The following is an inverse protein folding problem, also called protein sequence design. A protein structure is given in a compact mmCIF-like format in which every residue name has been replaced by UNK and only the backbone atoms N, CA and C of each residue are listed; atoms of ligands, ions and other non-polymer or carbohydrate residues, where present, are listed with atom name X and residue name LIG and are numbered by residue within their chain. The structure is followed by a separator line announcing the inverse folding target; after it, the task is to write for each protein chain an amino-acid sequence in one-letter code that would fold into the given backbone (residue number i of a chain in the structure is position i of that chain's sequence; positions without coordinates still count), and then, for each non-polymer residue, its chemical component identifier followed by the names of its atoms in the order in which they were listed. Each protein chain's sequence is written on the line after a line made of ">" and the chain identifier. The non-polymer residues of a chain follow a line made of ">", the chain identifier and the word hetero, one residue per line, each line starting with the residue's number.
data_IF_237182207316
#
_entry.id   IF_237182207316
#
_cell.length_a   1.000
_cell.length_b   1.000
_cell.length_c   1.000
_cell.angle_alpha   90.00
_cell.angle_beta   90.00
_cell.angle_gamma   90.00
#
_symmetry.space_group_name_H-M   'P 1'
#
loop_
_entity.id
_entity.type
_entity.pdbx_description
1 polymer ?
#
# COMPACT_ATOMS: atom_id res chain seq x y z
N UNK A 1 2.31 22.97 -35.99
CA UNK A 1 2.98 22.94 -34.51
C UNK A 1 2.68 21.41 -34.71
N UNK A 2 4.25 20.93 -34.58
CA UNK A 2 4.20 19.38 -33.74
C UNK A 2 3.59 19.41 -32.50
N UNK A 3 3.07 18.70 -32.07
CA UNK A 3 2.71 18.39 -30.64
C UNK A 3 3.49 17.91 -30.26
N UNK A 4 4.47 17.83 -28.97
CA UNK A 4 5.86 16.99 -28.30
C UNK A 4 4.92 15.59 -28.43
N UNK A 5 5.64 14.86 -29.43
CA UNK A 5 5.80 13.20 -29.08
C UNK A 5 5.98 13.02 -27.83
N UNK A 6 4.43 12.36 -26.93
CA UNK A 6 4.99 12.33 -26.11
C UNK A 6 6.07 10.64 -26.07
N UNK A 7 7.28 10.74 -25.39
CA UNK A 7 8.25 9.12 -25.22
C UNK A 7 7.83 8.25 -24.77
N UNK A 8 7.20 7.41 -25.00
CA UNK A 8 6.23 6.12 -24.46
C UNK A 8 7.75 5.49 -24.15
N UNK A 9 8.17 5.47 -22.64
CA UNK A 9 9.24 4.81 -22.55
C UNK A 9 8.56 3.67 -21.63
N UNK A 10 7.78 2.36 -22.57
CA UNK A 10 7.53 1.37 -21.83
C UNK A 10 8.30 0.50 -20.53
N UNK A 11 7.53 0.32 -19.17
CA UNK A 11 8.19 -0.17 -17.90
C UNK A 11 6.94 -1.02 -17.44
N UNK A 12 8.04 -2.85 -17.27
CA UNK A 12 7.58 -3.80 -16.73
C UNK A 12 7.86 -3.59 -15.37
N UNK A 13 6.89 -3.98 -14.34
CA UNK A 13 6.84 -4.43 -12.65
C UNK A 13 6.49 -6.02 -13.34
N UNK A 14 7.61 -7.02 -12.03
CA UNK A 14 7.69 -8.06 -12.61
C UNK A 14 7.56 -9.02 -10.95
N UNK A 15 6.57 -8.84 -10.61
CA UNK A 15 6.84 -9.70 -8.93
C UNK A 15 5.90 -11.03 -9.43
N UNK A 16 7.49 -12.10 -9.00
CA UNK A 16 7.07 -13.65 -9.44
C UNK A 16 6.31 -13.99 -7.66
N UNK A 17 5.28 -15.31 -8.23
CA UNK A 17 4.88 -16.30 -7.30
C UNK A 17 6.38 -16.96 -6.69
N UNK A 18 7.10 -17.23 -7.54
CA UNK A 18 8.46 -18.15 -7.06
C UNK A 18 9.44 -17.46 -6.38
N UNK A 19 10.17 -17.71 -5.26
CA UNK A 19 11.52 -17.05 -4.86
C UNK A 19 12.35 -16.18 -5.23
N UNK A 20 11.88 -15.66 -6.35
CA UNK A 20 12.96 -14.91 -7.41
C UNK A 20 12.85 -13.46 -7.20
N UNK A 21 14.21 -12.83 -7.16
CA UNK A 21 14.21 -11.08 -7.37
C UNK A 21 12.83 -10.90 -7.93
N UNK A 22 11.95 -9.41 -7.53
CA UNK A 22 11.39 -8.42 -8.39
C UNK A 22 12.58 -8.09 -9.08
N UNK A 23 11.40 -7.67 -10.43
CA UNK A 23 12.02 -6.91 -11.57
C UNK A 23 11.04 -5.85 -12.39
N UNK A 24 12.02 -4.36 -11.98
CA UNK A 24 11.54 -3.60 -12.78
C UNK A 24 12.43 -3.27 -14.48
N UNK A 25 12.09 -3.32 -15.47
CA UNK A 25 12.62 -3.12 -16.42
C UNK A 25 11.69 -2.15 -16.84
N UNK A 26 13.10 -1.05 -18.12
CA UNK A 26 12.22 0.11 -18.91
C UNK A 26 13.49 -0.33 -20.00
N UNK A 27 12.60 0.16 -20.83
CA UNK A 27 13.51 -0.12 -22.23
C UNK A 27 12.54 1.25 -22.77
N UNK A 28 13.05 1.52 -24.03
CA UNK A 28 12.90 2.86 -25.42
C UNK A 28 12.00 2.49 -25.78
N UNK A 29 11.79 1.29 -26.50
CA UNK A 29 10.92 0.21 -27.02
C UNK A 29 10.21 -0.65 -26.74
N UNK A 30 8.96 -0.87 -26.88
CA UNK A 30 8.18 -2.05 -26.45
C UNK A 30 8.65 -3.71 -26.79
N UNK A 31 8.98 -3.71 -28.04
CA UNK A 31 9.75 -4.70 -28.67
C UNK A 31 11.25 -5.06 -28.31
N UNK A 32 11.99 -4.12 -27.66
CA UNK A 32 12.99 -4.28 -26.38
C UNK A 32 12.69 -4.94 -25.20
N UNK A 33 11.52 -4.04 -24.56
CA UNK A 33 10.96 -4.58 -23.24
C UNK A 33 10.49 -5.77 -23.13
N UNK A 34 9.74 -6.30 -24.30
CA UNK A 34 9.99 -7.58 -24.82
C UNK A 34 10.54 -8.89 -24.42
N UNK A 35 11.96 -8.37 -25.16
CA UNK A 35 12.84 -9.62 -25.12
C UNK A 35 14.04 -9.14 -23.65
N UNK A 36 13.72 -8.28 -22.77
CA UNK A 36 14.07 -7.77 -21.47
C UNK A 36 13.47 -9.28 -20.53
N UNK A 37 11.76 -8.93 -20.93
CA UNK A 37 11.29 -10.08 -20.10
C UNK A 37 11.48 -11.55 -20.44
N UNK A 38 11.81 -11.63 -21.76
CA UNK A 38 12.02 -13.22 -22.38
C UNK A 38 13.16 -13.60 -22.00
N UNK A 39 14.12 -12.60 -21.24
CA UNK A 39 15.32 -13.29 -21.34
C UNK A 39 15.41 -13.03 -19.34
N UNK A 40 14.67 -12.89 -18.59
CA UNK A 40 13.84 -13.85 -17.36
C UNK A 40 13.70 -15.13 -17.35
N UNK A 41 14.32 -15.57 -16.66
CA UNK A 41 13.73 -17.28 -16.72
C UNK A 41 13.25 -17.74 -15.97
N UNK A 42 12.18 -16.58 -15.31
CA UNK A 42 10.54 -17.08 -14.90
C UNK A 42 9.92 -16.79 -15.96
N UNK A 43 9.73 -16.43 -17.21
CA UNK A 43 9.05 -15.52 -18.08
C UNK A 43 8.70 -16.65 -19.43
N UNK A 44 7.46 -17.29 -19.86
CA UNK A 44 7.51 -18.30 -20.92
C UNK A 44 7.70 -17.39 -21.87
N UNK A 45 7.41 -18.13 -22.93
CA UNK A 45 7.81 -17.38 -24.02
C UNK A 45 6.77 -16.47 -24.95
N UNK A 46 7.01 -15.41 -24.64
CA UNK A 46 6.06 -14.42 -25.05
C UNK A 46 6.27 -14.13 -26.73
N UNK A 47 5.67 -14.00 -27.51
CA UNK A 47 5.45 -13.84 -28.61
C UNK A 47 5.49 -12.72 -29.20
N UNK A 48 4.68 -11.70 -28.37
CA UNK A 48 4.07 -10.34 -28.72
C UNK A 48 3.97 -9.40 -27.49
N UNK A 49 3.79 -8.26 -27.60
CA UNK A 49 3.29 -7.56 -26.23
C UNK A 49 2.29 -7.71 -25.99
N UNK A 50 1.29 -7.80 -26.60
CA UNK A 50 -0.39 -8.38 -25.98
C UNK A 50 -0.15 -9.84 -24.67
N UNK A 51 0.50 -10.61 -25.00
CA UNK A 51 0.66 -12.07 -24.81
C UNK A 51 1.40 -11.33 -23.61
N UNK A 52 2.71 -10.37 -23.33
CA UNK A 52 3.30 -10.11 -22.48
C UNK A 52 2.44 -9.07 -20.87
N UNK A 53 1.39 -8.55 -21.88
CA UNK A 53 0.65 -7.47 -20.72
C UNK A 53 -0.32 -8.55 -20.44
N UNK A 54 -0.97 -9.86 -20.83
CA UNK A 54 -2.01 -10.45 -20.04
C UNK A 54 -1.17 -11.46 -19.36
N UNK A 55 -0.01 -12.22 -19.34
CA UNK A 55 0.90 -12.90 -18.44
C UNK A 55 1.37 -11.72 -17.33
N UNK A 56 1.92 -10.89 -17.46
CA UNK A 56 1.63 -9.54 -16.57
C UNK A 56 0.20 -9.70 -15.36
N UNK A 57 -0.96 -9.57 -15.99
CA UNK A 57 -1.84 -9.73 -15.16
C UNK A 57 -2.20 -10.48 -14.70
N UNK A 58 -1.42 -11.68 -14.93
CA UNK A 58 -1.68 -13.22 -13.98
C UNK A 58 -1.05 -13.02 -13.17
N UNK A 59 0.09 -12.28 -13.37
CA UNK A 59 1.30 -11.87 -11.83
C UNK A 59 0.99 -11.44 -10.46
N UNK A 60 1.21 -11.26 -9.27
CA UNK A 60 1.16 -10.67 -7.88
C UNK A 60 1.43 -9.24 -8.21
N UNK A 61 0.35 -8.49 -7.75
CA UNK A 61 0.58 -6.86 -7.64
C UNK A 61 1.71 -6.55 -7.00
N UNK A 62 2.50 -5.46 -7.10
CA UNK A 62 2.01 -4.94 -8.20
C UNK A 62 2.62 -4.89 -9.44
N UNK A 63 2.50 -6.00 -10.54
CA UNK A 63 2.84 -6.44 -11.50
C UNK A 63 1.90 -5.76 -12.63
N UNK A 64 2.65 -5.76 -13.93
CA UNK A 64 2.06 -4.93 -14.74
C UNK A 64 2.95 -4.38 -15.69
N UNK A 65 2.32 -4.09 -17.00
CA UNK A 65 3.54 -3.07 -18.25
C UNK A 65 2.58 -1.81 -18.05
N UNK A 66 3.20 -1.32 -18.52
CA UNK A 66 2.90 0.76 -18.22
C UNK A 66 3.69 1.00 -19.48
N UNK A 67 3.02 1.91 -19.59
CA UNK A 67 3.71 3.12 -21.50
C UNK A 67 4.27 4.44 -20.86
N UNK A 68 4.93 5.13 -19.45
CA UNK A 68 5.13 5.73 -18.74
C UNK A 68 5.16 5.17 -17.18
N UNK A 69 6.70 6.19 -16.46
CA UNK A 69 6.92 6.09 -15.09
C UNK A 69 6.00 6.44 -14.42
N UNK A 70 5.42 7.53 -15.08
CA UNK A 70 4.24 8.24 -14.03
C UNK A 70 2.66 7.55 -13.61
N UNK A 71 2.29 6.24 -14.89
CA UNK A 71 1.70 5.62 -14.89
C UNK A 71 1.93 4.01 -13.88
N UNK A 72 2.97 3.73 -13.67
CA UNK A 72 3.70 3.14 -13.07
C UNK A 72 3.57 2.73 -11.57
N UNK A 73 4.31 4.58 -11.24
CA UNK A 73 4.30 4.72 -9.89
C UNK A 73 2.68 4.93 -9.36
N UNK A 74 1.85 5.52 -10.35
CA UNK A 74 0.32 5.38 -9.73
C UNK A 74 -0.49 4.39 -9.61
N UNK A 75 0.39 2.96 -10.51
CA UNK A 75 -0.24 2.16 -10.28
C UNK A 75 0.07 1.12 -9.06
N UNK A 76 1.41 1.28 -8.46
CA UNK A 76 2.44 0.75 -7.38
C UNK A 76 1.59 1.86 -6.79
N UNK A 77 1.12 2.98 -6.07
CA UNK A 77 0.22 3.85 -5.44
C UNK A 77 -1.21 3.24 -5.09
N UNK A 78 -1.55 2.41 -5.73
CA UNK A 78 -3.00 2.28 -5.86
C UNK A 78 -3.14 0.68 -5.52
N UNK A 79 -1.75 0.06 -5.97
CA UNK A 79 -1.51 -1.62 -4.97
C UNK A 79 -1.78 -1.60 -3.43
N UNK A 80 -0.62 -0.63 -3.13
CA UNK A 80 -0.39 0.01 -1.87
C UNK A 80 -1.68 0.30 -1.95
N UNK A 81 -2.49 -0.20 -0.97
CA UNK A 81 -3.54 0.09 -0.53
C UNK A 81 -3.26 1.69 0.63
N UNK A 82 -3.42 3.07 0.65
CA UNK A 82 -2.71 3.02 1.86
C UNK A 82 -4.04 2.90 3.01
N UNK A 83 -3.48 2.46 3.69
CA UNK A 83 -4.20 2.53 4.98
C UNK A 83 -4.15 3.40 5.30
N UNK A 84 -5.10 4.22 5.90
CA UNK A 84 -5.73 5.96 5.84
C UNK A 84 -5.18 6.12 7.00
N UNK A 85 -4.14 7.15 7.28
CA UNK A 85 -4.12 7.69 8.32
C UNK A 85 -4.66 8.14 9.12
N UNK A 86 -5.79 7.76 10.11
CA UNK A 86 -6.88 8.16 10.82
C UNK A 86 -6.05 9.25 11.69
N UNK A 87 -6.84 10.43 11.94
CA UNK A 87 -6.75 11.26 12.79
C UNK A 87 -6.97 10.97 13.88
N UNK A 88 -6.31 11.74 15.41
CA UNK A 88 -6.37 11.29 16.45
C UNK A 88 -7.38 11.34 17.23
N UNK A 89 -8.40 12.66 17.04
CA UNK A 89 -9.68 12.43 17.31
C UNK A 89 -10.49 11.25 16.28
N UNK A 90 -10.79 10.61 15.54
CA UNK A 90 -11.17 9.65 15.01
C UNK A 90 -11.15 8.29 15.81
N UNK A 91 -9.73 7.64 16.57
CA UNK A 91 -9.26 6.93 17.16
C UNK A 91 -10.23 7.10 18.19
N UNK A 92 -9.90 8.27 18.73
CA UNK A 92 -10.46 8.67 20.23
C UNK A 92 -12.01 8.16 20.53
N UNK A 93 -13.00 8.78 19.36
CA UNK A 93 -14.48 8.50 18.93
C UNK A 93 -14.78 7.30 18.98
N UNK A 94 -13.74 6.36 18.19
CA UNK A 94 -14.06 4.83 18.13
C UNK A 94 -13.67 4.11 19.01
N UNK A 95 -12.89 4.29 19.61
CA UNK A 95 -12.92 3.48 21.17
C UNK A 95 -13.87 3.92 21.99
N UNK A 96 -14.16 5.24 22.00
CA UNK A 96 -15.26 5.50 23.36
C UNK A 96 -16.54 4.93 22.60
N UNK A 97 -16.87 4.86 21.43
CA UNK A 97 -18.27 4.70 21.04
C UNK A 97 -18.63 2.87 21.07
N UNK A 98 -16.73 2.45 21.55
CA UNK A 98 -16.81 0.84 21.05
C UNK A 98 -16.81 1.10 22.88
N UNK A 99 -17.09 1.43 24.09
CA UNK A 99 -16.87 1.47 25.29
C UNK A 99 -15.58 0.86 26.03
N UNK A 100 -14.61 0.87 25.33
CA UNK A 100 -13.12 0.28 25.86
C UNK A 100 -12.02 1.02 26.25
N UNK A 101 -11.54 0.74 27.13
CA UNK A 101 -10.61 1.42 28.17
C UNK A 101 -9.06 1.47 26.64
N UNK A 102 -8.54 2.42 26.60
CA UNK A 102 -7.47 2.84 26.38
C UNK A 102 -6.23 1.65 26.05
N UNK A 103 -6.47 0.78 27.38
CA UNK A 103 -5.45 -0.11 27.04
C UNK A 103 -6.11 -1.55 26.82
N UNK A 104 -7.37 -1.76 27.13
CA UNK A 104 -8.53 -2.95 26.02
C UNK A 104 -8.13 -2.56 24.82
N UNK A 105 -8.55 -1.35 24.35
CA UNK A 105 -8.34 -0.87 22.85
C UNK A 105 -7.15 -0.89 21.64
N UNK A 106 -5.96 -0.72 22.94
CA UNK A 106 -4.67 -0.63 22.34
C UNK A 106 -4.37 -2.52 21.75
N UNK A 107 -4.55 -3.38 22.99
CA UNK A 107 -4.58 -4.83 22.92
C UNK A 107 -5.90 -6.06 21.69
N UNK A 108 -6.63 -4.56 21.65
CA UNK A 108 -7.92 -5.36 20.72
C UNK A 108 -6.55 -5.23 19.26
N UNK A 109 -5.90 -4.05 19.18
CA UNK A 109 -5.36 -3.52 17.69
C UNK A 109 -4.06 -4.39 17.89
N UNK A 110 -3.44 -5.40 19.12
CA UNK A 110 -2.43 -5.71 18.47
C UNK A 110 -0.89 -4.76 19.11
N UNK A 111 -1.10 -3.72 20.05
CA UNK A 111 -0.51 -2.71 20.20
C UNK A 111 0.11 -2.68 21.91
N UNK A 112 1.46 -2.97 21.52
CA UNK A 112 2.19 -2.70 23.29
C UNK A 112 1.79 -4.57 24.13
N UNK A 113 2.98 -4.65 25.07
CA UNK A 113 3.20 -5.58 25.71
C UNK A 113 2.47 -5.67 26.97
N UNK A 114 2.47 -4.52 27.41
CA UNK A 114 1.99 -4.23 29.06
C UNK A 114 0.72 -2.93 28.93
N UNK A 115 0.03 -3.30 30.01
CA UNK A 115 -1.20 -2.06 29.79
C UNK A 115 -0.88 -1.16 29.94
N UNK A 116 0.39 -0.62 30.71
CA UNK A 116 0.67 0.84 30.88
C UNK A 116 1.03 1.39 29.55
N UNK A 117 1.44 0.41 28.84
CA UNK A 117 2.61 0.69 27.99
C UNK A 117 1.60 1.14 26.47
N UNK A 118 0.35 -0.22 26.50
CA UNK A 118 -0.72 -0.13 25.90
C UNK A 118 -1.76 1.32 25.81
N UNK A 119 -1.72 1.80 27.15
CA UNK A 119 -2.52 3.14 27.63
C UNK A 119 -1.57 4.34 26.83
N UNK A 120 -0.30 4.17 27.06
CA UNK A 120 0.17 5.35 26.59
C UNK A 120 0.50 5.27 25.20
N UNK A 121 0.63 4.96 24.83
CA UNK A 121 0.53 4.53 23.32
C UNK A 121 -0.21 5.39 22.57
N UNK A 122 -1.78 4.49 23.08
CA UNK A 122 -3.03 4.86 22.39
C UNK A 122 -3.12 6.52 22.73
N UNK A 123 -3.26 6.83 24.05
CA UNK A 123 -3.05 8.32 24.68
C UNK A 123 -2.29 9.18 23.56
N UNK A 124 -1.58 8.47 23.37
CA UNK A 124 -0.47 9.41 22.42
C UNK A 124 -0.47 9.72 20.97
N UNK A 125 -0.94 8.88 20.70
CA UNK A 125 -2.09 8.89 18.88
C UNK A 125 -3.32 9.89 19.11
N UNK A 126 -3.76 9.55 20.54
CA UNK A 126 -5.30 9.82 20.25
C UNK A 126 -4.76 11.77 20.51
N UNK A 127 -3.92 12.03 21.26
CA UNK A 127 -3.17 13.79 20.98
C UNK A 127 -2.54 13.98 20.26
N UNK A 128 -2.43 12.94 19.27
CA UNK A 128 -1.16 13.51 18.31
C UNK A 128 -0.10 13.91 18.40
N UNK A 129 0.70 13.43 19.85
CA UNK A 129 1.81 13.54 20.27
C UNK A 129 3.18 13.59 19.18
N UNK A 130 3.72 14.40 19.04
CA UNK A 130 4.81 14.71 18.30
C UNK A 130 6.03 13.71 18.41
N UNK A 131 6.67 12.60 17.63
CA UNK A 131 7.43 11.79 17.55
C UNK A 131 8.67 12.70 17.47
N UNK A 132 9.40 12.87 18.56
CA UNK A 132 10.65 13.78 18.26
C UNK A 132 12.08 13.49 17.30
N UNK A 133 11.67 12.00 17.16
CA UNK A 133 13.01 11.53 15.90
C UNK A 133 12.09 11.88 14.46
N UNK A 134 11.02 11.49 14.27
CA UNK A 134 10.62 12.17 12.47
C UNK A 134 10.00 13.78 12.54
N UNK A 135 9.38 14.50 13.68
CA UNK A 135 9.19 15.39 13.40
C UNK A 135 7.26 15.28 13.06
N UNK A 136 7.10 14.10 13.53
CA UNK A 136 5.48 13.96 12.63
C UNK A 136 4.53 13.57 13.80
N UNK A 137 3.67 14.01 14.02
CA UNK A 137 2.57 13.18 14.57
C UNK A 137 2.41 11.05 15.24
N UNK A 138 2.25 10.87 16.32
CA UNK A 138 2.20 10.14 16.17
C UNK A 138 0.82 9.08 15.68
N UNK A 139 0.78 7.91 15.06
CA UNK A 139 -0.15 8.06 14.18
C UNK A 139 -0.36 5.98 14.35
N UNK A 140 -1.01 5.06 14.27
CA UNK A 140 -1.50 3.82 14.31
C UNK A 140 -0.73 3.41 12.92
N UNK A 141 0.49 2.81 12.87
CA UNK A 141 1.09 1.53 11.95
C UNK A 141 -0.27 1.05 11.30
N UNK A 142 -0.04 0.28 9.68
CA UNK A 142 -1.29 0.20 9.05
C UNK A 142 -1.71 -1.09 9.60
N UNK A 143 -0.88 -2.16 10.04
CA UNK A 143 -1.51 -3.34 10.55
C UNK A 143 -2.47 -2.77 11.68
N UNK A 144 -2.14 -1.67 12.59
CA UNK A 144 -3.21 -1.38 13.66
C UNK A 144 -4.40 -0.86 12.77
N UNK A 145 -4.01 0.26 12.19
CA UNK A 145 -5.52 0.81 11.15
C UNK A 145 -6.31 -0.06 10.50
N UNK A 146 -5.46 -0.79 9.76
CA UNK A 146 -6.37 -2.22 9.01
C UNK A 146 -7.47 -3.60 10.35
N UNK A 147 -6.39 -3.46 11.39
CA UNK A 147 -7.58 -4.20 12.61
C UNK A 147 -8.96 -3.04 12.87
N UNK A 148 -8.23 -1.72 13.02
CA UNK A 148 -9.01 -1.14 13.87
C UNK A 148 -10.26 -0.62 12.95
N UNK A 149 -10.00 -0.69 11.66
CA UNK A 149 -11.35 -0.77 10.12
C UNK A 149 -12.00 -2.24 10.29
N UNK A 150 -11.42 -3.22 10.74
CA UNK A 150 -11.97 -4.16 10.32
C UNK A 150 -12.80 -4.27 12.24
N UNK A 151 -12.41 -4.24 13.18
CA UNK A 151 -13.13 -3.84 14.50
C UNK A 151 -14.17 -2.98 14.54
N UNK A 152 -14.00 -1.71 13.74
CA UNK A 152 -15.31 -0.66 13.28
C UNK A 152 -16.49 -1.59 12.68
N UNK A 153 -15.62 -1.89 11.75
CA UNK A 153 -16.74 -2.36 11.03
C UNK A 153 -17.71 -3.71 11.75
N UNK A 154 -16.96 -4.45 12.56
CA UNK A 154 -17.61 -5.59 13.36
C UNK A 154 -18.77 -4.82 14.28
N UNK A 155 -18.60 -3.67 14.74
CA UNK A 155 -19.57 -2.49 15.92
C UNK A 155 -20.28 -1.80 15.03
N UNK A 156 -20.44 -1.76 13.84
CA UNK A 156 -21.12 -1.23 12.78
C UNK A 156 -20.75 0.36 12.52
N UNK A 157 -19.81 0.34 13.23
CA UNK A 157 -18.75 2.09 12.84
C UNK A 157 -18.49 2.40 11.59
N UNK A 158 -18.93 3.48 10.92
CA UNK A 158 -18.11 3.54 9.69
C UNK A 158 -16.92 4.83 9.71
N UNK A 159 -15.68 4.30 10.24
CA UNK A 159 -14.86 5.23 10.14
C UNK A 159 -14.42 6.06 9.09
N UNK A 160 -14.92 6.20 7.89
CA UNK A 160 -14.74 7.49 6.73
C UNK A 160 -16.16 8.22 6.39
N UNK A 161 -16.75 8.08 7.67
CA UNK A 161 -18.03 9.29 7.55
C UNK A 161 -18.07 9.97 8.53
N UNK A 162 -17.33 10.95 8.68
CA UNK A 162 -17.49 11.97 9.45
C UNK A 162 -17.61 13.02 8.30
N UNK A 163 -17.88 13.83 8.70
CA UNK A 163 -18.66 15.00 8.07
C UNK A 163 -17.44 15.90 8.79
#
# INVERSE_FOLDING_TARGET
>A
MDEPKEIKMPIAIIISHEDIAPAILQEDKAADLLKAINALTVTPDLGNEDSARLWLQEQPAPSGWFNTLEEAQAHVRRCHNPVPILPGKVIQRTREAMGMTRAEFARALGIGKTDKNRHTEIFNIEIEKINKSSGRPRVLNPKATERLMALAAEHGLNLLKDD
#
